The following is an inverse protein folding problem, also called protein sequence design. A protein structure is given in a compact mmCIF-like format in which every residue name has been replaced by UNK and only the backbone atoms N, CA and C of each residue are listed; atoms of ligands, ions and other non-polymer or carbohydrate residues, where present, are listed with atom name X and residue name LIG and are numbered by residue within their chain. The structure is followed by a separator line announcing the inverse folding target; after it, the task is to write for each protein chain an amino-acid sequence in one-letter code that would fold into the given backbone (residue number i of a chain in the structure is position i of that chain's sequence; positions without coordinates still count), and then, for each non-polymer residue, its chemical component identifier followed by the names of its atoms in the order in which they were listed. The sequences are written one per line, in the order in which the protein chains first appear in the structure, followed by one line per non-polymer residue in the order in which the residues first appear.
data_IF_187080852154
#
_entry.id   IF_187080852154
#
_cell.length_a   1.000
_cell.length_b   1.000
_cell.length_c   1.000
_cell.angle_alpha   90.00
_cell.angle_beta   90.00
_cell.angle_gamma   90.00
#
_symmetry.space_group_name_H-M   'P 1'
#
loop_
_entity.id
_entity.type
_entity.pdbx_description
1 polymer ?
#
# COMPACT_ATOMS: atom_id res chain seq x y z
N UNK A 1 3.27 -32.58 -15.81
CA UNK A 1 3.46 -32.58 -14.96
C UNK A 1 3.06 -30.73 -14.77
N UNK A 2 1.64 -30.09 -14.94
CA UNK A 2 1.74 -29.46 -16.01
C UNK A 2 1.16 -28.00 -15.21
N UNK A 3 2.42 -27.13 -15.06
CA UNK A 3 2.65 -25.61 -14.83
C UNK A 3 1.55 -24.77 -14.67
N UNK A 4 0.33 -25.06 -13.84
CA UNK A 4 -0.76 -24.41 -13.84
C UNK A 4 -0.62 -23.12 -12.80
N UNK A 5 -0.31 -21.90 -13.79
CA UNK A 5 -0.59 -20.88 -12.75
C UNK A 5 -1.80 -20.49 -12.25
N UNK A 6 -1.36 -20.45 -11.13
CA UNK A 6 -2.00 -19.67 -9.93
C UNK A 6 -3.07 -18.83 -10.79
N UNK A 7 -4.20 -18.95 -10.15
CA UNK A 7 -5.46 -17.74 -10.52
C UNK A 7 -4.95 -16.46 -9.82
N UNK A 8 -5.01 -15.08 -10.18
CA UNK A 8 -4.30 -14.32 -9.51
C UNK A 8 -5.14 -12.95 -9.81
N UNK A 9 -5.30 -11.84 -8.90
CA UNK A 9 -5.83 -10.97 -8.49
C UNK A 9 -5.16 -9.29 -9.13
N UNK A 10 -5.89 -8.83 -9.64
CA UNK A 10 -4.93 -7.68 -10.38
C UNK A 10 -5.35 -6.57 -9.48
N UNK A 11 -4.99 -5.43 -8.65
CA UNK A 11 -5.20 -4.24 -7.83
C UNK A 11 -4.18 -3.37 -8.14
N UNK A 12 -4.95 -2.10 -9.23
CA UNK A 12 -3.88 -1.20 -10.13
C UNK A 12 -4.22 0.27 -8.87
N UNK A 13 -3.42 0.80 -8.17
CA UNK A 13 -3.76 2.22 -7.47
C UNK A 13 -2.31 3.05 -7.94
N UNK A 14 -2.69 3.98 -8.61
CA UNK A 14 -1.79 4.81 -8.89
C UNK A 14 -1.16 6.17 -7.67
N UNK A 15 -0.21 6.04 -7.51
CA UNK A 15 0.28 7.39 -6.53
C UNK A 15 0.35 8.31 -7.35
N UNK A 16 0.24 9.41 -6.71
CA UNK A 16 0.48 10.64 -7.80
C UNK A 16 2.41 11.23 -7.28
N UNK A 17 2.37 11.80 -8.08
CA UNK A 17 3.67 12.18 -8.68
C UNK A 17 3.34 13.03 -7.64
N UNK A 18 4.42 13.86 -6.55
CA UNK A 18 4.57 14.28 -4.91
C UNK A 18 4.98 15.77 -5.98
N UNK A 19 4.02 16.96 -6.47
CA UNK A 19 4.65 17.85 -7.25
C UNK A 19 5.92 18.56 -6.39
N UNK A 20 7.15 18.33 -7.33
CA UNK A 20 8.22 19.29 -6.98
C UNK A 20 8.04 20.30 -6.39
N UNK A 21 7.75 20.92 -5.69
CA UNK A 21 8.10 22.76 -5.42
C UNK A 21 9.14 23.01 -5.40
N UNK A 22 9.76 23.03 -6.89
CA UNK A 22 11.13 23.93 -7.54
C UNK A 22 10.60 25.20 -6.98
N UNK A 23 11.20 25.59 -5.76
CA UNK A 23 11.65 27.07 -4.97
C UNK A 23 12.53 27.85 -6.42
N UNK A 24 12.36 28.58 -7.07
CA UNK A 24 13.15 29.44 -7.73
C UNK A 24 14.40 30.00 -6.49
N UNK A 25 15.52 29.94 -6.40
CA UNK A 25 16.32 30.54 -5.91
C UNK A 25 16.87 31.56 -6.62
N UNK A 26 16.92 33.21 -6.41
CA UNK A 26 17.60 33.91 -8.00
C UNK A 26 19.08 34.02 -7.24
N UNK A 27 20.22 34.11 -8.37
CA UNK A 27 20.78 34.86 -8.27
C UNK A 27 22.07 35.33 -6.68
N UNK A 28 23.30 35.35 -6.63
CA UNK A 28 24.52 35.95 -6.99
C UNK A 28 25.86 35.00 -6.62
N UNK A 29 26.31 35.71 -7.31
CA UNK A 29 28.29 35.24 -7.26
C UNK A 29 28.85 35.89 -6.20
N UNK A 30 29.57 35.48 -5.54
CA UNK A 30 30.85 35.81 -5.67
C UNK A 30 32.10 35.22 -4.39
N UNK A 31 33.14 34.58 -5.17
CA UNK A 31 34.55 35.01 -4.45
C UNK A 31 34.49 34.29 -2.86
N UNK A 32 35.59 33.22 -2.77
CA UNK A 32 36.74 32.73 -2.41
C UNK A 32 37.11 33.77 -1.14
N UNK A 33 37.31 32.73 -0.07
CA UNK A 33 37.93 32.74 1.52
C UNK A 33 38.36 31.83 2.40
N UNK A 34 38.81 30.80 2.11
CA UNK A 34 38.93 29.62 3.16
C UNK A 34 39.43 29.83 4.43
N UNK A 35 38.92 29.69 5.19
CA UNK A 35 38.86 29.81 6.52
C UNK A 35 38.54 28.46 7.65
N UNK A 36 39.61 27.85 8.11
CA UNK A 36 39.22 26.97 8.59
C UNK A 36 38.66 26.37 9.54
N UNK A 37 37.01 26.05 8.85
CA UNK A 37 35.81 25.77 10.00
C UNK A 37 35.34 23.96 10.67
N UNK A 38 36.53 23.45 10.41
CA UNK A 38 35.80 21.95 10.68
C UNK A 38 35.63 21.16 12.00
N UNK A 39 36.39 21.81 12.91
CA UNK A 39 36.32 22.14 14.25
C UNK A 39 34.84 22.57 15.12
N UNK A 40 33.96 23.70 14.64
CA UNK A 40 32.91 24.29 15.12
C UNK A 40 31.92 23.41 14.63
N UNK A 41 31.85 23.03 13.56
CA UNK A 41 31.06 22.27 12.83
C UNK A 41 30.19 20.66 13.44
N UNK A 42 31.55 19.95 13.88
CA UNK A 42 31.09 18.78 14.01
C UNK A 42 30.06 19.10 15.81
N UNK A 43 30.43 19.99 16.26
CA UNK A 43 29.80 20.27 18.06
C UNK A 43 28.45 20.26 17.68
N UNK A 44 28.08 21.14 16.45
CA UNK A 44 26.76 21.60 16.26
C UNK A 44 25.99 19.83 15.71
N UNK A 45 26.60 19.20 14.96
CA UNK A 45 25.84 18.24 14.35
C UNK A 45 25.41 17.08 15.30
N UNK A 46 26.64 16.80 16.48
CA UNK A 46 26.10 15.90 17.86
C UNK A 46 24.99 16.73 18.62
N UNK A 47 24.86 17.98 19.23
CA UNK A 47 23.54 18.54 19.25
C UNK A 47 22.15 18.44 18.95
N UNK A 48 22.39 18.30 17.60
CA UNK A 48 21.05 17.96 17.03
C UNK A 48 20.48 16.59 16.85
N UNK A 49 21.55 15.58 17.16
CA UNK A 49 21.13 14.57 17.32
C UNK A 49 20.83 13.60 18.62
N UNK A 50 20.39 14.59 19.54
CA UNK A 50 19.48 14.50 20.88
C UNK A 50 18.11 14.81 21.08
N UNK A 51 17.57 15.71 19.89
CA UNK A 51 16.19 16.08 20.22
C UNK A 51 15.06 14.66 20.34
N UNK A 52 14.36 14.71 21.16
CA UNK A 52 13.49 13.57 21.19
C UNK A 52 12.42 14.18 19.95
N UNK A 53 12.18 12.82 19.41
CA UNK A 53 12.08 12.83 18.07
C UNK A 53 10.47 12.46 18.76
N UNK A 54 9.50 13.13 18.01
CA UNK A 54 8.45 13.04 18.79
C UNK A 54 7.35 11.73 18.23
N UNK A 55 7.78 10.93 19.06
CA UNK A 55 6.74 9.95 19.10
C UNK A 55 5.10 9.80 18.84
N UNK A 56 4.64 10.00 17.76
CA UNK A 56 3.26 10.21 17.08
C UNK A 56 2.34 8.92 17.57
N UNK A 57 2.44 8.69 18.73
CA UNK A 57 1.59 7.44 19.02
C UNK A 57 0.21 8.27 18.93
N UNK A 58 -0.18 7.27 18.29
CA UNK A 58 -1.77 7.33 17.91
C UNK A 58 -2.91 7.99 19.05
N UNK A 59 -2.91 9.38 19.00
CA UNK A 59 -4.01 9.72 20.00
C UNK A 59 -5.43 9.86 19.02
N UNK A 60 -6.08 9.10 20.54
CA UNK A 60 -7.47 9.55 20.11
C UNK A 60 -8.06 10.68 19.30
N UNK A 61 -7.37 12.15 19.73
CA UNK A 61 -7.76 13.27 19.30
C UNK A 61 -7.03 13.11 17.72
N UNK A 62 -6.78 12.71 17.41
CA UNK A 62 -6.62 12.32 15.91
C UNK A 62 -7.34 12.14 14.77
N UNK A 63 -8.63 10.90 15.79
CA UNK A 63 -9.93 10.99 14.85
C UNK A 63 -10.87 11.98 14.90
N UNK A 64 -10.83 12.80 15.34
CA UNK A 64 -11.39 13.74 15.40
C UNK A 64 -10.74 14.92 14.22
N UNK A 65 -9.57 15.24 13.94
CA UNK A 65 -9.30 15.85 12.82
C UNK A 65 -10.27 15.66 11.88
N UNK A 66 -10.39 16.55 10.70
CA UNK A 66 -10.65 16.66 9.64
C UNK A 66 -9.28 15.97 8.80
N UNK A 67 -9.77 15.46 7.65
CA UNK A 67 -8.79 14.27 7.35
C UNK A 67 -9.61 15.34 5.16
N UNK A 68 -8.69 16.04 4.39
CA UNK A 68 -9.16 16.31 3.26
C UNK A 68 -9.06 15.42 2.10
N UNK A 69 -10.01 15.04 2.09
CA UNK A 69 -9.68 13.99 0.82
C UNK A 69 -11.18 13.24 0.51
N UNK A 70 -11.50 12.01 -0.29
CA UNK A 70 -12.75 11.72 -0.42
C UNK A 70 -12.66 10.03 -0.26
N UNK A 71 -13.44 9.85 0.40
CA UNK A 71 -13.77 8.61 0.61
C UNK A 71 -14.59 7.29 -0.55
N UNK A 72 -13.77 6.45 -1.07
CA UNK A 72 -14.00 5.39 -2.22
C UNK A 72 -14.02 4.25 -1.65
N UNK A 73 -14.89 3.19 -2.37
CA UNK A 73 -14.88 1.65 -1.68
C UNK A 73 -15.36 1.12 -3.45
N UNK A 74 -14.23 0.13 -3.33
CA UNK A 74 -14.87 -1.05 -4.34
C UNK A 74 -14.69 -2.24 -3.98
N UNK A 75 -15.80 -3.28 -4.58
CA UNK A 75 -16.97 -4.31 -3.91
C UNK A 75 -17.07 -5.37 -5.18
N UNK A 76 -17.13 -6.49 -4.62
CA UNK A 76 -17.53 -7.49 -5.51
C UNK A 76 -19.03 -7.41 -6.04
N UNK A 77 -19.54 -6.77 -5.48
CA UNK A 77 -21.14 -6.55 -6.10
C UNK A 77 -21.66 -6.00 -7.25
N UNK A 78 -21.54 -6.39 -8.29
CA UNK A 78 -22.79 -5.29 -9.09
C UNK A 78 -23.69 -4.72 -8.40
N UNK A 79 -23.43 -3.68 -8.89
CA UNK A 79 -24.33 -2.30 -7.94
C UNK A 79 -25.69 -2.90 -8.77
N UNK A 80 -26.62 -3.71 -7.88
CA UNK A 80 -27.87 -4.20 -8.66
C UNK A 80 -29.15 -4.45 -7.55
N UNK A 81 -29.49 -2.85 -7.28
CA UNK A 81 -30.54 -3.29 -5.81
C UNK A 81 -31.23 -4.72 -5.53
N UNK A 82 -32.09 -5.14 -6.75
CA UNK A 82 -32.77 -6.35 -6.64
C UNK A 82 -31.82 -7.94 -6.41
N UNK A 83 -30.27 -7.56 -6.34
CA UNK A 83 -29.68 -9.04 -6.85
C UNK A 83 -28.97 -9.43 -5.25
N UNK A 84 -28.63 -10.42 -5.04
CA UNK A 84 -27.40 -11.01 -3.85
C UNK A 84 -26.43 -11.39 -4.07
N UNK A 85 -26.14 -11.52 -5.76
CA UNK A 85 -24.75 -12.02 -6.22
C UNK A 85 -23.52 -11.34 -6.03
N UNK A 86 -23.67 -11.07 -4.92
CA UNK A 86 -22.25 -10.06 -4.71
C UNK A 86 -20.83 -10.79 -4.54
N UNK A 87 -20.25 -11.32 -5.13
CA UNK A 87 -18.66 -12.01 -5.21
C UNK A 87 -18.80 -12.56 -6.78
N UNK A 88 -17.56 -12.96 -6.97
CA UNK A 88 -16.55 -12.94 -8.12
C UNK A 88 -16.78 -14.30 -8.45
N UNK A 89 -16.98 -15.65 -9.25
CA UNK A 89 -16.51 -16.83 -9.43
C UNK A 89 -15.03 -16.77 -10.87
N UNK A 90 -14.13 -17.07 -10.00
CA UNK A 90 -12.48 -17.22 -10.66
C UNK A 90 -12.42 -18.58 -10.94
N UNK A 91 -12.47 -18.93 -12.47
CA UNK A 91 -11.83 -20.23 -12.82
C UNK A 91 -10.46 -20.75 -12.62
N UNK A 92 -9.58 -22.23 -12.45
CA UNK A 92 -8.89 -22.09 -12.81
C UNK A 92 -7.74 -21.67 -13.70
N UNK A 93 -6.57 -20.63 -13.37
CA UNK A 93 -6.04 -20.11 -13.93
C UNK A 93 -6.43 -18.50 -14.74
N UNK A 94 -7.67 -18.40 -13.92
CA UNK A 94 -8.30 -17.23 -14.24
C UNK A 94 -7.44 -15.57 -13.65
N UNK A 95 -7.04 -14.87 -14.07
CA UNK A 95 -6.80 -13.46 -13.63
C UNK A 95 -7.68 -12.70 -13.91
N UNK A 96 -8.34 -12.27 -12.78
CA UNK A 96 -9.69 -11.44 -12.36
C UNK A 96 -8.71 -9.79 -12.07
N UNK A 97 -8.83 -8.73 -12.79
CA UNK A 97 -9.05 -7.75 -11.99
C UNK A 97 -10.14 -7.29 -11.47
N UNK A 98 -9.83 -6.80 -10.24
CA UNK A 98 -10.99 -6.54 -9.17
C UNK A 98 -10.90 -5.00 -8.89
N UNK A 99 -10.16 -4.18 -9.22
CA UNK A 99 -10.16 -2.76 -8.88
C UNK A 99 -9.27 -1.55 -9.81
N UNK A 100 -9.20 -0.89 -10.00
CA UNK A 100 -8.77 -0.03 -11.02
C UNK A 100 -8.51 1.64 -10.89
N UNK A 101 -7.89 2.07 -9.61
CA UNK A 101 -7.78 3.16 -8.80
C UNK A 101 -7.05 4.14 -9.80
N UNK A 102 -7.40 5.20 -10.27
CA UNK A 102 -6.99 6.37 -10.66
C UNK A 102 -7.17 7.42 -9.81
N UNK A 103 -5.28 8.33 -10.13
CA UNK A 103 -5.29 9.42 -8.87
C UNK A 103 -4.98 8.82 -7.73
N UNK A 104 -4.52 10.33 -6.76
CA UNK A 104 -3.36 9.79 -5.41
C UNK A 104 -4.50 9.37 -4.73
N UNK A 105 -3.99 8.28 -3.82
CA UNK A 105 -4.87 7.65 -2.20
C UNK A 105 -3.89 6.54 -1.71
N UNK A 106 -4.83 6.30 -0.59
CA UNK A 106 -3.77 4.97 -0.05
C UNK A 106 -5.16 4.08 0.42
N UNK A 107 -4.66 3.27 0.44
CA UNK A 107 -5.38 1.98 0.73
C UNK A 107 -5.55 1.31 2.30
N UNK A 108 -6.53 2.01 3.11
CA UNK A 108 -7.01 2.28 4.36
C UNK A 108 -7.55 0.92 5.17
N UNK A 109 -8.37 0.06 4.04
CA UNK A 109 -8.78 -1.26 4.46
C UNK A 109 -9.29 -2.18 3.41
N UNK A 110 -8.98 -3.44 3.37
CA UNK A 110 -9.44 -4.59 2.57
C UNK A 110 -9.82 -6.12 3.34
N UNK A 111 -10.92 -5.96 2.59
CA UNK A 111 -11.38 -7.02 3.22
C UNK A 111 -12.16 -8.77 2.07
N UNK A 112 -11.12 -9.82 2.42
CA UNK A 112 -11.67 -10.59 1.27
C UNK A 112 -12.76 -12.00 2.20
N UNK A 113 -13.70 -12.50 1.89
CA UNK A 113 -14.09 -13.99 2.05
C UNK A 113 -13.83 -14.29 0.90
N UNK A 114 -13.64 -16.11 0.63
CA UNK A 114 -13.33 -16.42 0.17
C UNK A 114 -13.96 -17.91 0.21
N UNK A 115 -14.77 -18.21 -0.62
CA UNK A 115 -15.91 -19.90 -0.59
C UNK A 115 -14.77 -20.65 -1.44
N UNK A 116 -13.59 -21.32 -1.11
CA UNK A 116 -13.14 -22.54 -1.42
C UNK A 116 -13.73 -23.77 -0.71
N UNK A 117 -13.80 -24.84 -2.00
CA UNK A 117 -13.93 -26.28 -2.04
C UNK A 117 -13.21 -26.99 -1.22
N UNK A 118 -11.81 -26.28 -1.35
CA UNK A 118 -10.39 -26.96 -1.04
C UNK A 118 -9.99 -26.43 0.05
N UNK A 119 -10.02 -27.37 1.65
CA UNK A 119 -9.28 -26.92 2.66
C UNK A 119 -7.55 -26.03 2.50
N UNK A 120 -7.39 -26.24 1.38
CA UNK A 120 -6.04 -25.46 0.93
C UNK A 120 -6.29 -24.31 0.57
N UNK A 121 -7.39 -23.75 0.24
CA UNK A 121 -7.19 -22.55 -0.59
C UNK A 121 -6.67 -21.30 0.11
N UNK A 122 -6.26 -21.01 1.14
CA UNK A 122 -5.38 -20.15 1.46
C UNK A 122 -4.47 -20.00 0.44
N UNK A 123 -3.77 -20.99 -0.05
CA UNK A 123 -2.66 -20.83 -0.86
C UNK A 123 -2.81 -21.47 -2.53
N UNK A 124 -3.96 -21.21 -2.94
CA UNK A 124 -4.49 -21.50 -4.29
C UNK A 124 -4.97 -20.39 -5.68
N UNK A 125 -4.91 -19.19 -4.53
CA UNK A 125 -5.30 -17.98 -4.53
C UNK A 125 -4.05 -16.86 -4.77
N UNK A 126 -3.77 -16.16 -5.61
CA UNK A 126 -2.97 -15.18 -5.68
C UNK A 126 -3.08 -13.90 -5.67
N UNK A 127 -2.60 -13.00 -4.90
CA UNK A 127 -2.83 -11.47 -4.71
C UNK A 127 -1.87 -10.81 -5.29
N UNK A 128 -2.27 -9.95 -6.56
CA UNK A 128 -1.39 -8.83 -7.26
C UNK A 128 -1.61 -7.39 -7.04
N UNK A 129 -0.51 -6.64 -6.17
CA UNK A 129 -1.07 -5.19 -6.79
C UNK A 129 0.58 -4.56 -7.28
N UNK A 130 -0.47 -3.56 -7.82
CA UNK A 130 0.52 -2.88 -9.08
C UNK A 130 0.53 -1.23 -8.69
N UNK A 131 1.78 -0.84 -8.17
CA UNK A 131 1.25 0.86 -8.28
C UNK A 131 1.88 1.47 -9.56
N UNK A 132 1.37 2.68 -9.61
CA UNK A 132 2.24 3.53 -10.54
C UNK A 132 2.28 3.03 -12.01
N UNK A 133 1.36 2.59 -12.21
CA UNK A 133 1.25 1.97 -13.58
C UNK A 133 2.60 1.02 -13.91
N UNK A 134 3.02 0.31 -12.57
CA UNK A 134 4.31 -0.60 -13.06
C UNK A 134 3.90 -1.82 -13.84
N UNK A 135 4.50 -2.21 -14.59
CA UNK A 135 3.97 -3.48 -15.24
C UNK A 135 4.52 -4.69 -14.15
N UNK A 136 5.44 -4.59 -13.50
CA UNK A 136 5.93 -5.58 -12.23
C UNK A 136 4.87 -5.62 -10.98
N UNK A 137 4.35 -6.32 -10.41
CA UNK A 137 3.49 -6.25 -9.08
C UNK A 137 4.20 -6.11 -7.87
N UNK A 138 3.97 -4.91 -7.22
CA UNK A 138 4.83 -4.94 -6.03
C UNK A 138 4.32 -5.28 -4.85
N UNK A 139 3.15 -6.09 -5.25
CA UNK A 139 2.90 -7.26 -4.25
C UNK A 139 1.88 -8.26 -5.00
N UNK A 140 3.23 -9.78 -4.79
CA UNK A 140 2.47 -10.76 -5.37
C UNK A 140 2.89 -11.81 -4.45
N UNK A 141 1.49 -12.59 -3.49
CA UNK A 141 1.55 -13.50 -2.65
C UNK A 141 0.34 -14.29 -2.55
N UNK A 142 0.15 -15.73 -2.18
CA UNK A 142 -0.46 -16.45 -1.87
C UNK A 142 -2.20 -15.06 -0.75
N UNK A 143 -3.23 -15.09 -0.94
CA UNK A 143 -4.21 -14.18 -0.46
C UNK A 143 -3.96 -15.02 1.21
N UNK A 144 -3.92 -16.44 1.47
CA UNK A 144 -3.53 -16.57 3.03
C UNK A 144 -2.07 -16.05 3.30
N UNK A 145 -1.35 -16.16 2.95
CA UNK A 145 -0.40 -15.53 3.39
C UNK A 145 0.16 -13.91 3.66
N UNK A 146 -0.73 -13.35 2.85
CA UNK A 146 -1.06 -11.76 2.90
C UNK A 146 -1.57 -11.59 3.90
N UNK A 147 -3.10 -12.21 4.77
CA UNK A 147 -3.33 -12.03 5.67
C UNK A 147 -2.97 -12.86 6.79
N UNK A 148 -1.77 -13.62 6.85
CA UNK A 148 -0.96 -14.15 7.92
C UNK A 148 -1.06 -15.55 8.06
N UNK A 149 -2.37 -16.07 7.18
CA UNK A 149 -2.85 -17.50 7.52
C UNK A 149 -1.70 -18.50 6.66
N UNK A 150 -0.84 -18.74 7.30
CA UNK A 150 -0.03 -19.55 6.75
C UNK A 150 0.08 -20.91 6.30
N UNK A 151 0.69 -21.06 5.34
CA UNK A 151 0.88 -23.32 4.86
C UNK A 151 -0.31 -24.03 4.86
N UNK A 152 -1.07 -23.02 3.84
CA UNK A 152 -2.43 -23.01 2.98
C UNK A 152 -3.47 -23.67 4.20
N UNK A 153 -2.78 -23.10 5.23
CA UNK A 153 -4.27 -23.80 6.14
C UNK A 153 -5.39 -21.95 7.04
N UNK A 154 -6.61 -22.77 7.36
CA UNK A 154 -7.20 -20.99 7.74
C UNK A 154 -6.62 -21.25 9.26
N UNK A 155 -6.26 -20.08 9.63
CA UNK A 155 -5.82 -19.27 10.91
C UNK A 155 -6.76 -18.32 11.16
N UNK A 156 -7.61 -18.27 12.69
CA UNK A 156 -8.03 -16.97 12.87
C UNK A 156 -6.59 -16.06 13.49
N UNK A 157 -6.34 -15.17 12.99
CA UNK A 157 -5.10 -13.75 13.57
C UNK A 157 -5.90 -12.69 13.84
N UNK A 158 -5.47 -12.06 14.73
CA UNK A 158 -5.62 -11.04 15.28
C UNK A 158 -4.10 -9.89 15.95
N UNK A 159 -3.87 -9.17 14.60
CA UNK A 159 -2.79 -8.34 15.27
C UNK A 159 -3.16 -7.22 15.86
N UNK A 160 -2.35 -6.74 17.04
CA UNK A 160 -2.45 -4.95 18.01
C UNK A 160 -1.96 -4.13 17.17
#
# INVERSE_FOLDING_TARGET
MDGQECPSYKMRARRADAARLETKCATTSRSCLMFSSARLFILSAVLLSTLPQPVNGDTLGDIARSVSGRARRASSGLYDPESNRDAYHIAPGETRLLTELAGPGEIRHMWFTIAGGDRRYPRTLVLRIYWDDSTVPSVETPIGDFFAAGNGMRAVVKSV
#
